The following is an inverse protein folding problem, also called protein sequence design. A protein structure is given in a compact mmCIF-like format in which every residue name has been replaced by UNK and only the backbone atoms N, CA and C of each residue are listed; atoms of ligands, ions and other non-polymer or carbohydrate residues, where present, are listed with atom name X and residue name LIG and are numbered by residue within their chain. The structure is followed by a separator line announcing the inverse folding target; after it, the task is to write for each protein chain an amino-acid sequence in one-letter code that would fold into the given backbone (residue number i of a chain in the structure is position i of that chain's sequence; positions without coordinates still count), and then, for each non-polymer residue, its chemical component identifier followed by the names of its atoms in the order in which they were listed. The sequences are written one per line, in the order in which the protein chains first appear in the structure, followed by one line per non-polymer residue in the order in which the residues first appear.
data_IF_084688265124
#
_entry.id   IF_084688265124
#
_cell.length_a   1.000
_cell.length_b   1.000
_cell.length_c   1.000
_cell.angle_alpha   90.00
_cell.angle_beta   90.00
_cell.angle_gamma   90.00
#
_symmetry.space_group_name_H-M   'P 1'
#
loop_
_entity.id
_entity.type
_entity.pdbx_description
1 polymer ?
#
# COMPACT_ATOMS: atom_id res chain seq x y z
N UNK A 1 16.84 -58.54 34.56
CA UNK A 1 16.66 -57.03 34.56
C UNK A 1 16.68 -56.46 33.28
N UNK A 2 17.48 -57.15 32.55
CA UNK A 2 17.38 -56.21 30.81
C UNK A 2 15.60 -56.75 30.05
N UNK A 3 15.09 -57.65 30.46
CA UNK A 3 13.61 -57.64 29.81
C UNK A 3 12.84 -57.33 30.29
N UNK A 4 12.49 -56.62 31.69
CA UNK A 4 11.72 -55.52 32.42
C UNK A 4 11.82 -54.08 32.11
N UNK A 5 13.00 -54.02 31.74
CA UNK A 5 13.66 -52.35 30.90
C UNK A 5 12.71 -51.95 29.49
N UNK A 6 13.10 -53.24 28.49
CA UNK A 6 12.38 -53.09 27.05
C UNK A 6 11.42 -52.92 26.73
N UNK A 7 10.72 -54.04 27.54
CA UNK A 7 8.99 -54.05 28.10
C UNK A 7 8.18 -52.65 28.28
N UNK A 8 9.45 -51.52 29.18
CA UNK A 8 8.74 -50.14 30.04
C UNK A 8 8.78 -49.33 28.92
N UNK A 9 10.60 -49.54 28.18
CA UNK A 9 10.67 -48.88 26.61
C UNK A 9 9.69 -48.98 25.85
N UNK A 10 9.48 -50.20 25.82
CA UNK A 10 8.12 -50.31 24.41
C UNK A 10 6.93 -50.13 24.65
N UNK A 11 6.98 -50.15 25.79
CA UNK A 11 5.34 -49.43 26.68
C UNK A 11 5.26 -48.02 26.40
N UNK A 12 6.18 -47.38 27.02
CA UNK A 12 6.08 -46.15 26.99
C UNK A 12 6.37 -45.84 25.53
N UNK A 13 7.02 -45.71 24.51
CA UNK A 13 6.96 -45.66 23.14
C UNK A 13 5.52 -45.70 22.72
N UNK A 14 5.00 -46.96 22.68
CA UNK A 14 3.24 -47.07 22.71
C UNK A 14 2.25 -45.84 23.18
N UNK A 15 2.63 -45.24 24.25
CA UNK A 15 1.83 -44.53 24.73
C UNK A 15 2.00 -43.03 24.19
N UNK A 16 3.05 -42.87 23.31
CA UNK A 16 3.92 -41.58 22.93
C UNK A 16 3.01 -41.66 21.57
N UNK A 17 2.77 -42.59 20.63
CA UNK A 17 2.55 -42.71 19.59
C UNK A 17 0.83 -42.53 19.74
N UNK A 18 0.03 -43.08 21.02
CA UNK A 18 -1.04 -42.84 20.83
C UNK A 18 -1.74 -41.71 21.22
N UNK A 19 -1.10 -40.65 21.23
CA UNK A 19 -1.21 -39.20 22.09
C UNK A 19 -1.91 -38.60 20.86
N UNK A 20 -1.37 -39.09 19.38
CA UNK A 20 -1.17 -38.09 18.08
C UNK A 20 -2.66 -38.38 17.24
N UNK A 21 -3.60 -37.96 17.82
CA UNK A 21 -4.79 -37.75 17.10
C UNK A 21 -5.68 -36.95 16.74
N UNK A 22 -5.87 -36.91 14.99
CA UNK A 22 -5.83 -35.98 14.65
C UNK A 22 -7.95 -35.24 14.59
N UNK A 23 -8.78 -36.08 15.57
CA UNK A 23 -9.88 -36.01 14.63
C UNK A 23 -10.87 -34.87 14.67
N UNK A 24 -9.98 -33.77 15.49
CA UNK A 24 -10.48 -32.15 15.17
C UNK A 24 -9.64 -31.42 14.30
N UNK A 25 -8.86 -31.83 13.69
CA UNK A 25 -7.58 -31.12 13.40
C UNK A 25 -8.18 -30.53 11.85
N UNK A 26 -8.69 -31.32 11.55
CA UNK A 26 -9.54 -31.43 9.64
C UNK A 26 -11.02 -31.28 10.49
N UNK A 27 -11.75 -30.51 10.54
CA UNK A 27 -13.41 -30.15 10.97
C UNK A 27 -13.99 -30.45 9.71
N UNK A 28 -15.37 -30.77 9.19
CA UNK A 28 -16.09 -30.98 8.02
C UNK A 28 -16.95 -29.49 8.43
N UNK A 29 -15.87 -28.84 8.26
CA UNK A 29 -16.70 -27.26 7.60
C UNK A 29 -15.41 -26.64 6.95
N UNK A 30 -16.40 -25.53 5.95
CA UNK A 30 -15.60 -24.87 5.18
C UNK A 30 -15.16 -23.38 6.23
N UNK A 31 -13.61 -23.34 5.79
CA UNK A 31 -12.86 -22.20 6.52
C UNK A 31 -12.82 -21.48 5.63
N UNK A 32 -12.56 -20.20 5.63
CA UNK A 32 -11.90 -19.28 4.44
C UNK A 32 -10.89 -19.23 3.32
N UNK A 33 -10.59 -19.35 2.67
CA UNK A 33 -9.75 -20.00 1.23
C UNK A 33 -9.22 -21.64 1.57
N UNK A 34 -10.48 -22.05 1.80
CA UNK A 34 -10.02 -23.82 2.28
C UNK A 34 -10.39 -24.50 0.87
N UNK A 35 -9.72 -25.30 0.39
CA UNK A 35 -10.41 -25.93 -0.90
C UNK A 35 -11.46 -26.51 -0.81
N UNK A 36 -12.58 -26.74 -2.14
CA UNK A 36 -13.49 -27.46 -2.10
C UNK A 36 -13.88 -28.59 -3.18
N UNK A 37 -14.11 -29.76 -3.12
CA UNK A 37 -14.26 -30.66 -4.26
C UNK A 37 -15.40 -30.55 -4.88
N UNK A 38 -16.92 -29.77 -4.01
CA UNK A 38 -17.71 -29.90 -4.62
C UNK A 38 -17.54 -28.65 -5.76
N UNK A 39 -16.96 -27.42 -5.89
CA UNK A 39 -17.09 -26.47 -7.07
C UNK A 39 -16.17 -26.96 -8.17
N UNK A 40 -16.21 -26.95 -9.14
CA UNK A 40 -15.38 -27.05 -10.25
C UNK A 40 -13.89 -25.98 -10.25
N UNK A 41 -13.60 -24.72 -9.95
CA UNK A 41 -12.97 -23.70 -9.60
C UNK A 41 -12.47 -24.40 -8.41
N UNK A 42 -12.71 -25.23 -7.24
CA UNK A 42 -11.67 -25.95 -6.38
C UNK A 42 -12.26 -24.87 -5.10
N UNK A 43 -12.63 -23.58 -5.25
CA UNK A 43 -12.78 -22.36 -4.54
C UNK A 43 -14.50 -22.64 -3.59
N UNK A 44 -13.60 -22.66 -2.10
CA UNK A 44 -15.19 -22.26 -1.00
C UNK A 44 -15.15 -21.25 -1.26
N UNK A 45 -14.69 -20.42 -1.13
CA UNK A 45 -15.40 -18.80 -0.94
C UNK A 45 -15.70 -18.59 -2.53
N UNK A 46 -17.17 -18.43 -2.51
CA UNK A 46 -17.91 -18.35 -3.53
C UNK A 46 -17.44 -16.76 -3.63
N UNK A 47 -17.81 -16.21 -5.57
CA UNK A 47 -18.34 -15.07 -5.59
C UNK A 47 -19.12 -14.41 -5.17
N UNK A 48 -19.51 -13.19 -5.09
CA UNK A 48 -20.94 -12.46 -4.84
C UNK A 48 -21.58 -12.19 -6.10
N UNK A 49 -23.48 -12.63 -6.17
CA UNK A 49 -23.65 -12.50 -7.42
C UNK A 49 -24.14 -10.57 -7.41
N UNK A 50 -23.85 -10.18 -8.62
CA UNK A 50 -23.41 -9.46 -9.15
C UNK A 50 -24.73 -8.19 -9.18
N UNK A 51 -24.47 -6.88 -8.27
CA UNK A 51 -25.54 -6.10 -8.08
C UNK A 51 -25.79 -6.65 -6.64
N UNK A 52 -25.69 -7.64 -6.13
CA UNK A 52 -26.09 -7.65 -4.40
C UNK A 52 -25.27 -6.60 -3.22
N UNK A 53 -25.88 -6.17 -2.68
CA UNK A 53 -25.34 -5.20 -1.54
C UNK A 53 -25.48 -5.65 -0.45
N UNK A 54 -24.38 -5.92 0.66
CA UNK A 54 -24.52 -6.62 1.78
C UNK A 54 -25.42 -5.38 2.55
N UNK A 55 -25.74 -6.19 3.92
CA UNK A 55 -26.20 -4.97 4.76
C UNK A 55 -25.08 -4.37 5.16
N UNK A 56 -25.16 -3.03 5.51
CA UNK A 56 -24.37 -1.84 5.91
C UNK A 56 -23.16 -1.43 5.00
N UNK A 57 -23.38 -1.98 4.06
CA UNK A 57 -22.37 -1.89 2.79
C UNK A 57 -23.23 -0.78 1.78
N UNK A 58 -25.02 -0.05 1.50
CA UNK A 58 -24.86 0.66 0.89
C UNK A 58 -23.97 1.89 0.76
N UNK A 59 -23.62 2.07 -0.57
CA UNK A 59 -22.84 3.05 -0.84
C UNK A 59 -23.51 4.66 -0.83
N UNK A 60 -23.72 5.36 -0.01
CA UNK A 60 -24.81 6.47 -0.65
C UNK A 60 -23.90 7.97 -1.10
N UNK A 61 -22.57 7.71 -0.70
CA UNK A 61 -21.84 8.92 -0.90
C UNK A 61 -20.95 8.81 -2.21
N UNK A 62 -21.40 9.08 -2.85
CA UNK A 62 -21.00 9.04 -4.37
C UNK A 62 -19.43 9.49 -4.27
N UNK A 63 -19.25 10.78 -3.61
CA UNK A 63 -17.46 11.56 -3.37
C UNK A 63 -16.61 10.87 -2.62
N UNK A 64 -17.64 9.63 -1.54
CA UNK A 64 -16.47 9.10 -0.12
C UNK A 64 -16.30 7.82 -1.22
N UNK A 65 -17.31 7.06 -1.89
CA UNK A 65 -16.97 5.80 -2.37
C UNK A 65 -16.54 5.70 -3.97
N UNK A 66 -16.52 6.97 -4.95
CA UNK A 66 -16.16 6.96 -5.99
C UNK A 66 -15.40 7.98 -6.44
N UNK A 67 -14.82 9.03 -5.34
CA UNK A 67 -13.94 10.14 -6.13
C UNK A 67 -14.66 11.07 -6.90
N UNK A 68 -15.73 10.78 -7.29
CA UNK A 68 -16.86 11.67 -7.99
C UNK A 68 -18.05 12.60 -7.14
N UNK A 69 -18.19 13.56 -7.86
CA UNK A 69 -19.79 14.14 -7.45
C UNK A 69 -19.86 14.56 -8.90
N UNK A 70 -21.62 14.51 -8.89
CA UNK A 70 -22.16 14.71 -10.12
C UNK A 70 -21.38 14.44 -11.60
N UNK A 71 -20.87 13.43 -11.20
CA UNK A 71 -20.14 13.06 -12.80
C UNK A 71 -18.33 13.19 -12.93
N UNK A 72 -18.39 14.36 -12.10
CA UNK A 72 -16.91 14.86 -12.24
C UNK A 72 -15.85 14.99 -10.94
N UNK A 73 -15.10 14.65 -11.35
CA UNK A 73 -13.95 14.39 -9.89
C UNK A 73 -13.89 15.21 -9.09
N UNK A 74 -13.84 14.99 -7.74
CA UNK A 74 -13.96 15.71 -6.64
C UNK A 74 -12.69 16.90 -6.39
N UNK A 75 -12.62 17.86 -6.08
CA UNK A 75 -10.84 18.56 -6.10
C UNK A 75 -10.81 18.46 -4.87
N UNK A 76 -11.70 18.47 -3.61
CA UNK A 76 -10.80 18.24 -2.11
C UNK A 76 -11.42 16.81 -1.56
N UNK A 77 -10.40 16.46 -0.53
CA UNK A 77 -11.17 14.71 0.31
C UNK A 77 -12.25 15.52 1.12
N UNK A 78 -12.86 14.43 0.71
CA UNK A 78 -14.72 14.46 1.11
C UNK A 78 -14.38 14.11 3.59
N UNK A 79 -12.61 13.88 3.37
CA UNK A 79 -12.50 13.17 4.89
C UNK A 79 -11.53 14.38 5.08
N UNK A 80 -11.71 15.17 6.69
CA UNK A 80 -10.71 16.04 7.23
C UNK A 80 -9.49 15.46 7.02
N UNK A 81 -8.70 16.10 6.70
CA UNK A 81 -7.29 15.95 6.21
C UNK A 81 -6.29 16.55 7.82
N UNK A 82 -6.72 15.23 8.64
CA UNK A 82 -5.66 15.61 9.87
C UNK A 82 -3.94 14.86 9.67
N UNK A 83 -3.36 15.02 10.77
CA UNK A 83 -1.95 14.48 10.90
C UNK A 83 -2.01 13.02 11.14
N UNK A 84 -3.05 12.23 12.19
CA UNK A 84 -3.28 11.34 12.01
C UNK A 84 -3.62 10.63 10.66
N UNK A 85 -4.44 11.21 10.14
CA UNK A 85 -5.45 10.73 8.53
C UNK A 85 -4.10 10.55 7.59
N UNK A 86 -2.74 12.12 7.99
CA UNK A 86 -2.15 11.71 6.87
C UNK A 86 -0.74 10.29 7.14
N UNK A 87 -0.52 10.00 8.36
CA UNK A 87 0.37 9.09 9.05
C UNK A 87 -0.48 7.64 8.77
N UNK A 88 -1.32 7.53 8.60
CA UNK A 88 -2.68 6.64 8.24
C UNK A 88 -1.95 6.32 6.55
N UNK A 89 -2.22 7.41 5.85
CA UNK A 89 -1.89 7.77 4.25
C UNK A 89 -0.51 7.20 4.12
N UNK A 90 0.54 7.71 4.88
CA UNK A 90 1.68 7.13 4.73
C UNK A 90 2.22 5.56 4.70
N UNK A 91 1.39 5.05 5.68
CA UNK A 91 1.28 3.55 6.13
C UNK A 91 0.84 2.91 5.12
N UNK A 92 -0.25 3.32 4.85
CA UNK A 92 -0.54 2.63 3.14
C UNK A 92 -0.32 2.26 2.23
N UNK A 93 0.41 3.78 1.75
CA UNK A 93 0.93 3.87 0.47
C UNK A 93 2.72 3.50 1.20
N UNK A 94 3.13 3.19 1.75
CA UNK A 94 4.54 2.38 2.32
C UNK A 94 3.95 1.06 1.54
N UNK A 95 3.08 0.63 2.51
CA UNK A 95 2.65 -0.96 1.94
C UNK A 95 2.44 -1.51 0.35
N UNK A 96 1.65 -0.63 -0.21
CA UNK A 96 0.79 -1.05 -1.01
C UNK A 96 1.40 0.13 -2.33
N UNK A 97 2.00 0.92 -2.40
CA UNK A 97 2.18 1.50 -3.61
C UNK A 97 3.55 1.89 -3.91
N UNK A 98 4.12 1.90 -2.60
CA UNK A 98 6.05 1.89 -2.62
C UNK A 98 7.28 0.90 -3.55
N UNK A 99 6.48 -0.36 -3.75
CA UNK A 99 7.09 -0.93 -4.62
C UNK A 99 6.79 -0.79 -6.04
N UNK A 100 5.96 0.37 -6.51
CA UNK A 100 6.38 0.53 -7.75
C UNK A 100 6.30 1.95 -7.84
N UNK A 101 5.91 2.77 -7.12
CA UNK A 101 5.73 4.56 -7.36
C UNK A 101 7.10 4.60 -6.73
N UNK A 102 7.83 4.16 -5.80
CA UNK A 102 8.84 5.20 -5.27
C UNK A 102 8.27 5.70 -3.79
N UNK A 103 9.34 5.49 -2.66
CA UNK A 103 9.24 6.56 -1.56
C UNK A 103 8.78 7.89 -1.76
N UNK A 104 9.46 8.27 -2.56
CA UNK A 104 9.18 9.66 -3.15
C UNK A 104 8.19 9.99 -4.04
N UNK A 105 7.66 8.70 -4.26
CA UNK A 105 6.54 8.99 -5.59
C UNK A 105 7.03 9.56 -7.06
N UNK A 106 8.42 9.11 -6.99
CA UNK A 106 8.97 9.19 -8.67
C UNK A 106 8.72 8.05 -9.50
N UNK A 107 8.46 7.17 -9.41
CA UNK A 107 8.38 6.44 -10.20
C UNK A 107 9.44 5.24 -10.27
N UNK A 108 9.99 5.33 -9.35
CA UNK A 108 10.98 4.75 -9.13
C UNK A 108 11.39 3.25 -8.19
N UNK A 109 9.94 2.81 -7.74
CA UNK A 109 9.72 1.60 -7.26
C UNK A 109 10.76 0.36 -7.68
N UNK A 110 11.05 0.01 -6.56
CA UNK A 110 12.10 -1.75 -6.75
C UNK A 110 11.29 -2.71 -7.52
N UNK A 111 10.19 -2.30 -7.93
CA UNK A 111 9.09 -3.44 -9.04
C UNK A 111 9.70 -2.49 -10.67
N UNK A 112 10.04 -1.40 -10.16
CA UNK A 112 10.60 -0.58 -11.87
C UNK A 112 11.55 -0.69 -12.05
N UNK A 113 12.46 -0.56 -11.21
CA UNK A 113 13.98 -0.46 -11.66
C UNK A 113 14.40 -2.26 -11.68
N UNK A 114 14.11 -3.41 -11.10
CA UNK A 114 14.19 -4.06 -11.67
C UNK A 114 13.59 -5.55 -13.19
N UNK A 115 12.84 -4.13 -13.84
CA UNK A 115 12.81 -4.60 -14.83
C UNK A 115 11.40 -5.19 -14.96
N UNK A 116 10.14 -4.52 -14.62
CA UNK A 116 8.92 -4.81 -15.13
C UNK A 116 8.42 -3.84 -16.32
N UNK A 117 8.55 -4.65 -17.33
CA UNK A 117 8.65 -3.53 -18.93
C UNK A 117 7.19 -3.59 -19.00
N UNK A 118 7.16 -2.09 -18.91
CA UNK A 118 5.64 -1.82 -19.41
C UNK A 118 5.64 -0.90 -20.05
N UNK A 119 4.09 -0.40 -21.29
CA UNK A 119 4.73 0.10 -22.34
C UNK A 119 4.50 1.63 -21.97
N UNK A 120 4.45 1.99 -20.77
CA UNK A 120 4.57 3.41 -20.14
C UNK A 120 5.33 3.43 -18.78
N UNK A 121 6.43 3.72 -18.84
CA UNK A 121 7.29 4.01 -17.36
C UNK A 121 6.13 4.20 -16.06
N UNK A 122 6.19 3.29 -14.68
CA UNK A 122 5.33 3.87 -13.72
C UNK A 122 5.23 5.64 -13.45
N UNK A 123 3.98 5.95 -13.83
CA UNK A 123 3.76 7.33 -13.07
C UNK A 123 4.42 8.28 -12.00
N UNK A 124 5.55 9.24 -12.26
CA UNK A 124 5.79 10.43 -11.10
C UNK A 124 4.79 11.11 -11.11
N UNK A 125 4.30 11.57 -9.72
CA UNK A 125 3.35 12.11 -8.84
C UNK A 125 3.77 13.49 -9.16
N UNK A 126 5.47 13.77 -9.74
CA UNK A 126 5.42 15.04 -9.34
C UNK A 126 5.11 15.90 -10.68
N UNK A 127 4.44 15.02 -11.88
CA UNK A 127 4.37 16.06 -12.82
C UNK A 127 3.32 16.74 -13.24
N UNK A 128 3.89 18.16 -14.02
CA UNK A 128 2.28 19.30 -13.92
C UNK A 128 1.14 18.62 -13.71
N UNK A 129 1.05 17.61 -15.11
CA UNK A 129 -0.37 17.31 -15.46
C UNK A 129 -0.80 16.56 -14.40
N UNK A 130 -0.21 15.34 -13.27
CA UNK A 130 -0.67 14.75 -11.65
C UNK A 130 -0.79 16.07 -11.26
N UNK A 131 0.09 16.64 -10.80
CA UNK A 131 -0.45 17.89 -10.16
C UNK A 131 -1.54 18.58 -9.85
N UNK A 132 -2.33 18.80 -11.42
CA UNK A 132 -2.97 19.68 -11.57
C UNK A 132 -4.29 18.98 -11.27
N UNK A 133 -4.08 17.24 -11.85
CA UNK A 133 -4.90 16.47 -11.63
C UNK A 133 -6.07 16.61 -10.36
N UNK A 134 -7.68 16.61 -10.17
CA UNK A 134 -8.56 16.57 -8.63
C UNK A 134 -8.08 15.40 -7.80
N UNK A 135 -7.97 15.42 -6.76
CA UNK A 135 -7.30 14.86 -5.84
C UNK A 135 -8.29 12.90 -6.04
N UNK A 136 -9.76 13.32 -6.49
CA UNK A 136 -10.50 12.53 -6.58
C UNK A 136 -10.33 11.40 -7.97
N UNK A 137 -9.48 11.58 -9.04
CA UNK A 137 -8.37 11.16 -9.60
C UNK A 137 -7.42 9.93 -9.01
N UNK A 138 -6.91 10.25 -7.76
CA UNK A 138 -5.95 9.23 -7.28
C UNK A 138 -6.74 8.19 -6.58
N UNK A 139 -8.18 8.64 -5.75
CA UNK A 139 -8.87 7.56 -5.42
C UNK A 139 -9.55 6.75 -6.29
N UNK A 140 -9.79 7.12 -8.09
CA UNK A 140 -10.67 6.41 -8.63
C UNK A 140 -9.36 5.48 -9.24
N UNK A 141 -8.22 6.15 -9.78
CA UNK A 141 -6.90 5.29 -9.97
C UNK A 141 -7.00 4.12 -9.03
N UNK A 142 -6.90 4.21 -7.80
CA UNK A 142 -6.79 3.14 -6.68
C UNK A 142 -7.50 2.08 -6.62
N UNK A 143 -9.37 2.42 -7.02
CA UNK A 143 -10.28 1.71 -6.73
C UNK A 143 -10.73 0.94 -8.43
N UNK A 144 -10.20 1.50 -9.24
CA UNK A 144 -10.92 0.84 -10.87
C UNK A 144 -9.48 0.72 -11.34
N UNK A 145 -8.35 0.99 -10.63
CA UNK A 145 -6.77 0.79 -11.87
C UNK A 145 -7.03 1.53 -12.92
N UNK A 146 -5.96 1.90 -13.60
CA UNK A 146 -5.75 2.97 -14.44
C UNK A 146 -4.39 2.10 -15.12
N UNK A 147 -4.72 1.95 -16.78
CA UNK A 147 -3.67 1.53 -17.70
C UNK A 147 -3.07 -0.13 -17.41
N UNK A 148 -1.82 -0.28 -16.92
CA UNK A 148 -1.01 -1.12 -16.13
C UNK A 148 -1.30 -1.03 -14.87
N UNK A 149 -1.90 -0.51 -14.04
CA UNK A 149 -2.08 -0.36 -12.56
C UNK A 149 -3.69 -1.32 -12.41
N UNK A 150 -3.19 -2.31 -11.90
CA UNK A 150 -4.39 -3.06 -11.10
C UNK A 150 -5.54 -2.20 -10.30
N UNK A 151 -6.59 -3.08 -9.59
CA UNK A 151 -7.58 -2.37 -8.90
C UNK A 151 -7.06 -2.76 -7.38
N UNK A 152 -6.95 -1.44 -6.36
CA UNK A 152 -6.49 -2.31 -4.87
C UNK A 152 -8.05 -1.85 -3.87
N UNK A 153 -9.37 -1.79 -4.64
CA UNK A 153 -10.35 -1.87 -3.85
C UNK A 153 -10.38 -2.63 -3.00
N UNK A 154 -9.39 -4.03 -3.15
CA UNK A 154 -10.21 -5.24 -2.31
C UNK A 154 -9.06 -4.99 -0.93
N UNK A 155 -8.04 -4.68 -1.48
CA UNK A 155 -6.97 -4.43 -0.11
C UNK A 155 -6.85 -2.96 0.06
N UNK A 156 -7.31 -1.86 0.22
CA UNK A 156 -7.73 -0.59 0.65
C UNK A 156 -8.84 -0.37 0.94
N UNK A 157 -9.55 0.21 2.16
CA UNK A 157 -10.90 0.51 2.37
C UNK A 157 -10.89 1.60 1.84
N UNK A 158 -12.03 2.18 1.80
CA UNK A 158 -12.18 3.92 0.86
C UNK A 158 -12.10 4.60 1.73
N UNK A 159 -11.53 4.85 3.10
CA UNK A 159 -11.00 5.62 4.35
C UNK A 159 -9.23 5.46 4.00
N UNK A 160 -8.75 4.62 3.76
CA UNK A 160 -7.30 4.14 3.60
C UNK A 160 -6.70 5.10 2.30
N UNK A 161 -7.76 4.63 1.30
CA UNK A 161 -7.65 5.29 -0.19
C UNK A 161 -7.88 6.37 -0.47
N UNK A 162 -8.78 7.46 0.28
CA UNK A 162 -8.54 9.20 0.46
C UNK A 162 -7.57 9.39 1.41
N UNK A 163 -6.77 8.81 2.63
CA UNK A 163 -5.69 9.03 3.23
C UNK A 163 -4.36 8.75 2.53
N UNK A 164 -4.22 7.68 1.53
CA UNK A 164 -3.40 7.58 0.43
C UNK A 164 -3.57 8.90 -0.53
N UNK A 165 -4.64 9.19 -1.04
CA UNK A 165 -4.70 10.18 -1.99
C UNK A 165 -4.13 11.30 -1.40
N UNK A 166 -4.38 11.49 -0.10
CA UNK A 166 -4.11 13.00 0.18
C UNK A 166 -2.54 13.01 0.94
N UNK A 167 -2.27 11.59 1.15
CA UNK A 167 -0.39 11.89 1.35
C UNK A 167 0.08 11.81 -0.11
N UNK A 168 -0.15 11.64 -0.81
CA UNK A 168 0.32 11.71 -2.82
C UNK A 168 0.21 13.58 -2.48
N UNK A 169 -0.52 14.10 -1.82
CA UNK A 169 -0.77 15.39 -2.32
C UNK A 169 0.55 15.98 -1.35
N UNK A 170 0.68 15.49 -0.25
CA UNK A 170 1.63 15.66 0.48
C UNK A 170 3.23 15.42 -0.12
N UNK A 171 3.28 14.08 -0.52
CA UNK A 171 4.54 14.17 -1.44
C UNK A 171 4.83 15.08 -2.77
N UNK A 172 3.44 15.28 -3.09
CA UNK A 172 3.46 16.82 -4.51
C UNK A 172 4.30 17.94 -3.84
N UNK A 173 3.60 18.37 -2.71
CA UNK A 173 4.27 19.41 -2.00
C UNK A 173 5.34 19.23 -1.37
N UNK A 174 6.29 18.42 -0.67
CA UNK A 174 7.40 18.08 -0.30
C UNK A 174 8.38 18.44 -1.48
N UNK A 175 8.18 18.46 -2.79
CA UNK A 175 9.20 18.28 -3.73
C UNK A 175 8.86 19.32 -4.88
N UNK A 176 7.47 20.79 -4.42
CA UNK A 176 7.30 21.50 -5.25
C UNK A 176 6.39 22.71 -3.92
N UNK A 177 7.29 22.83 -3.33
CA UNK A 177 6.27 23.41 -1.88
C UNK A 177 6.82 25.62 -2.55
N UNK A 178 5.81 25.84 -2.52
CA UNK A 178 6.60 27.46 -2.90
C UNK A 178 7.10 28.07 -2.40
N UNK A 179 7.78 28.77 -2.11
CA UNK A 179 9.11 29.64 -1.29
C UNK A 179 7.80 30.69 -0.25
N UNK A 180 7.06 31.46 -1.12
CA UNK A 180 6.54 32.07 -0.40
C UNK A 180 5.61 31.46 1.13
N UNK A 181 5.27 30.44 0.85
CA UNK A 181 4.18 29.66 1.84
C UNK A 181 4.95 29.00 2.18
N UNK A 182 6.08 28.64 2.48
CA UNK A 182 7.44 28.76 3.79
C UNK A 182 6.93 29.81 4.97
N UNK A 183 7.17 28.98 6.16
CA UNK A 183 7.20 29.62 7.37
C UNK A 183 8.90 30.46 7.43
N UNK A 184 8.28 31.72 8.22
CA UNK A 184 9.98 32.65 8.40
C UNK A 184 11.03 31.90 8.84
N UNK A 185 10.93 30.79 9.44
CA UNK A 185 12.22 29.81 10.31
C UNK A 185 12.40 28.81 9.20
N UNK A 186 12.43 28.51 7.97
CA UNK A 186 12.23 27.51 6.94
C UNK A 186 12.77 28.37 5.52
N UNK A 187 12.69 29.65 5.41
CA UNK A 187 13.10 30.79 4.86
C UNK A 187 14.71 31.00 5.51
N UNK A 188 14.61 31.03 6.67
CA UNK A 188 15.77 31.26 6.98
C UNK A 188 16.90 30.18 6.82
N UNK A 189 16.84 29.35 6.92
CA UNK A 189 17.13 27.90 6.92
C UNK A 189 17.32 27.19 5.39
N UNK A 190 16.91 28.07 4.26
CA UNK A 190 16.84 27.90 2.64
C UNK A 190 18.47 29.13 2.62
N UNK A 191 17.93 30.03 2.94
CA UNK A 191 19.01 31.27 2.63
C UNK A 191 20.60 30.92 3.01
N UNK A 192 20.59 30.47 4.37
CA UNK A 192 22.34 30.01 5.17
C UNK A 192 22.40 28.71 4.29
N UNK A 193 21.37 28.23 3.63
CA UNK A 193 22.19 26.31 2.99
C UNK A 193 22.70 27.18 1.33
N UNK A 194 22.11 28.33 0.78
CA UNK A 194 22.67 28.92 -0.39
C UNK A 194 23.62 29.25 -0.37
N UNK A 195 24.16 30.00 0.48
CA UNK A 195 25.09 30.61 0.90
C UNK A 195 26.48 30.04 -0.51
N UNK A 196 26.85 30.95 -1.25
CA UNK A 196 27.81 30.26 -2.04
C UNK A 196 28.82 29.43 -1.85
N UNK A 197 29.26 28.25 -2.31
CA UNK A 197 30.60 27.29 -1.65
C UNK A 197 32.07 28.04 -1.79
N UNK A 198 32.28 28.04 -1.01
CA UNK A 198 33.98 28.14 -1.05
C UNK A 198 34.65 27.26 -2.08
N UNK A 199 35.48 28.62 -2.96
CA UNK A 199 36.29 27.48 -3.91
C UNK A 199 37.09 26.91 -2.79
N UNK A 200 37.00 25.40 -3.36
CA UNK A 200 37.63 24.72 -2.92
C UNK A 200 39.38 24.98 -3.87
N UNK A 201 40.93 25.66 -3.01
CA UNK A 201 41.64 26.18 -3.81
C UNK A 201 42.26 24.96 -4.31
N UNK A 202 43.12 25.23 -5.48
CA UNK A 202 43.78 24.42 -5.91
C UNK A 202 45.26 23.31 -5.24
N UNK A 203 45.03 22.09 -5.46
CA UNK A 203 45.92 20.97 -4.37
C UNK A 203 47.11 21.55 -5.57
N UNK A 204 48.38 21.88 -4.67
CA UNK A 204 49.69 22.35 -5.18
C UNK A 204 50.42 20.87 -5.31
N UNK A 205 50.64 20.27 -6.45
CA UNK A 205 51.80 19.06 -6.17
C UNK A 205 52.95 19.31 -5.55
N UNK A 206 53.40 18.78 -4.67
CA UNK A 206 54.51 19.21 -3.96
C UNK A 206 55.30 17.74 -4.40
N UNK A 207 56.40 17.76 -4.87
CA UNK A 207 57.41 16.44 -4.52
C UNK A 207 57.70 15.47 -4.33
N UNK A 208 57.93 14.85 -4.02
CA UNK A 208 58.65 13.74 -3.18
C UNK A 208 58.47 12.32 -3.74
#
# INVERSE_FOLDING_TARGET
MKRSAQILALGGTALFMAGCHTDMWVQPKIRPQHESTFFADGASSRSLVEGTVARDHLRTDDALFTGRMNGNLVTQSPIKVTKEFLLRGQDRYKVFCVPCHGQLGDGQGMIAKRGLTLKRPIASYHTPRLREMPIGHFYDVMTNGYGAMYSYASRLEPQDRWAVAAYIRALQLSQNAPVDALKPETKTMLDSKVAPGKEMGGHEEGEH
#
